data_IF_744434967791
#
_entry.id   IF_744434967791
#
_cell.length_a   1.000
_cell.length_b   1.000
_cell.length_c   1.000
_cell.angle_alpha   90.00
_cell.angle_beta   90.00
_cell.angle_gamma   90.00
#
_symmetry.space_group_name_H-M   'P 1'
#
loop_
_entity.id
_entity.type
_entity.pdbx_description
1 polymer ?
#
# COMPACT_ATOMS: atom_id res chain seq x y z
N UNK A 1 22.10 -43.27 -23.93
CA UNK A 1 22.42 -42.54 -22.67
C UNK A 1 21.72 -41.28 -23.42
N UNK A 2 20.31 -40.94 -23.10
CA UNK A 2 20.60 -39.08 -23.13
C UNK A 2 19.81 -38.80 -21.69
N UNK A 3 21.25 -37.84 -21.07
CA UNK A 3 21.04 -36.97 -20.26
C UNK A 3 19.84 -35.94 -20.47
N UNK A 4 19.21 -35.71 -19.17
CA UNK A 4 18.27 -34.30 -19.25
C UNK A 4 19.43 -34.13 -18.57
N UNK A 5 19.27 -32.58 -19.03
CA UNK A 5 19.55 -31.10 -19.05
C UNK A 5 19.01 -31.09 -17.51
N UNK A 6 19.67 -30.63 -16.38
CA UNK A 6 18.89 -30.44 -15.14
C UNK A 6 17.93 -28.83 -15.54
N UNK A 7 16.52 -28.99 -15.03
CA UNK A 7 16.15 -27.90 -14.86
C UNK A 7 16.50 -26.44 -14.32
N UNK A 8 16.77 -25.67 -15.34
CA UNK A 8 17.06 -24.64 -14.39
C UNK A 8 16.32 -24.11 -13.27
N UNK A 9 16.63 -23.68 -12.17
CA UNK A 9 16.37 -23.06 -10.93
C UNK A 9 15.00 -21.92 -11.40
N UNK A 10 13.92 -22.16 -11.43
CA UNK A 10 12.74 -20.55 -11.26
C UNK A 10 13.22 -20.38 -10.12
N UNK A 11 13.96 -19.13 -10.28
CA UNK A 11 14.15 -18.33 -8.95
C UNK A 11 12.50 -17.48 -9.51
N UNK A 12 11.53 -17.56 -8.11
CA UNK A 12 10.89 -16.37 -8.33
C UNK A 12 10.93 -14.87 -7.67
N UNK A 13 11.98 -14.37 -8.55
CA UNK A 13 12.31 -12.99 -8.66
C UNK A 13 10.90 -12.36 -9.39
N UNK A 14 10.25 -11.67 -8.37
CA UNK A 14 8.77 -11.06 -9.63
C UNK A 14 9.64 -10.78 -10.99
N UNK A 15 9.22 -11.32 -12.03
CA UNK A 15 9.10 -10.73 -13.38
C UNK A 15 9.05 -9.41 -13.30
N UNK A 16 9.85 -8.90 -14.18
CA UNK A 16 9.35 -7.38 -13.62
C UNK A 16 8.67 -7.35 -15.41
N UNK A 17 7.75 -6.51 -14.99
CA UNK A 17 6.11 -6.34 -16.01
C UNK A 17 7.08 -5.83 -17.40
N UNK A 18 7.13 -6.54 -18.47
CA UNK A 18 7.85 -6.07 -19.44
C UNK A 18 7.13 -5.18 -20.55
N UNK A 19 5.93 -4.92 -19.96
CA UNK A 19 5.17 -3.97 -21.07
C UNK A 19 5.19 -2.96 -20.36
N UNK A 20 5.28 -2.18 -18.70
CA UNK A 20 5.33 -1.28 -18.01
C UNK A 20 6.93 -0.88 -18.29
N UNK A 21 8.00 -1.64 -18.02
CA UNK A 21 9.44 -1.54 -18.59
C UNK A 21 9.59 -0.79 -19.85
N UNK A 22 9.40 -1.70 -21.18
CA UNK A 22 8.95 -1.11 -22.59
C UNK A 22 8.70 0.70 -22.52
N UNK A 23 7.60 0.85 -21.91
CA UNK A 23 6.39 2.47 -22.24
C UNK A 23 7.69 3.19 -21.50
N UNK A 24 8.39 2.62 -20.24
CA UNK A 24 9.57 3.81 -19.48
C UNK A 24 11.10 3.70 -20.19
N UNK A 25 10.86 2.87 -21.14
CA UNK A 25 12.34 2.88 -21.46
C UNK A 25 12.33 3.77 -23.12
N UNK A 26 10.79 3.56 -23.87
CA UNK A 26 10.82 4.76 -25.07
C UNK A 26 10.86 6.01 -24.39
N UNK A 27 10.62 6.56 -23.21
CA UNK A 27 10.55 7.72 -22.42
C UNK A 27 11.92 8.10 -22.58
N UNK A 28 12.93 7.27 -21.50
CA UNK A 28 13.84 6.91 -21.10
C UNK A 28 15.07 7.78 -22.46
N UNK A 29 14.66 6.90 -23.40
CA UNK A 29 15.87 6.97 -24.46
C UNK A 29 15.29 8.14 -25.60
N UNK A 30 14.04 8.81 -25.18
CA UNK A 30 13.72 10.04 -26.35
C UNK A 30 13.85 11.35 -25.36
N UNK A 31 14.43 11.02 -24.18
CA UNK A 31 14.08 12.17 -23.24
C UNK A 31 13.07 12.99 -22.62
N UNK A 32 11.91 12.10 -23.23
CA UNK A 32 10.59 12.39 -22.41
C UNK A 32 10.12 12.16 -20.93
N UNK A 33 10.88 12.56 -20.17
CA UNK A 33 10.82 12.30 -18.82
C UNK A 33 11.19 13.41 -18.01
N UNK A 34 10.24 14.02 -17.06
CA UNK A 34 10.72 14.76 -15.90
C UNK A 34 10.88 16.06 -16.13
N UNK A 35 9.76 16.51 -16.87
CA UNK A 35 9.00 17.66 -17.38
C UNK A 35 7.54 17.89 -17.76
N UNK A 36 7.34 19.31 -17.47
CA UNK A 36 5.72 19.20 -18.17
C UNK A 36 5.44 18.49 -19.14
N UNK A 37 4.36 17.65 -19.20
CA UNK A 37 3.37 17.28 -20.61
C UNK A 37 4.59 15.67 -20.33
N UNK A 38 5.59 15.37 -20.32
CA UNK A 38 6.15 14.70 -20.72
C UNK A 38 7.01 13.80 -19.53
N UNK A 39 5.98 12.41 -19.34
CA UNK A 39 6.36 11.49 -17.91
C UNK A 39 5.69 10.05 -18.24
N UNK A 40 6.29 9.42 -18.29
CA UNK A 40 5.43 7.97 -17.99
C UNK A 40 4.85 7.78 -17.24
N UNK A 41 3.03 7.75 -17.09
CA UNK A 41 1.81 7.69 -16.38
C UNK A 41 1.17 6.80 -16.40
N UNK A 42 1.47 5.93 -15.55
CA UNK A 42 0.67 4.77 -14.88
C UNK A 42 -1.23 4.69 -14.66
N UNK A 43 -1.83 4.88 -15.12
CA UNK A 43 -3.28 4.91 -14.50
C UNK A 43 -3.43 4.18 -13.44
N UNK A 44 -3.46 4.17 -12.28
CA UNK A 44 -3.95 3.61 -11.25
C UNK A 44 -5.59 3.55 -11.08
N UNK A 45 -6.77 2.55 -11.17
CA UNK A 45 -7.85 2.26 -11.41
C UNK A 45 -8.57 2.71 -9.77
N UNK A 46 -8.19 1.83 -8.91
CA UNK A 46 -9.05 2.18 -7.69
C UNK A 46 -8.69 3.87 -6.79
N UNK A 47 -9.36 4.30 -5.91
CA UNK A 47 -9.18 5.75 -5.83
C UNK A 47 -7.67 5.78 -5.38
N UNK A 48 -7.41 4.81 -4.28
CA UNK A 48 -6.42 5.09 -3.31
C UNK A 48 -5.38 3.65 -3.19
N UNK A 49 -5.06 2.67 -4.51
CA UNK A 49 -5.02 2.26 -4.90
C UNK A 49 -3.05 2.33 -4.55
N UNK A 50 -2.88 3.65 -4.88
CA UNK A 50 -1.48 4.32 -4.63
C UNK A 50 -1.27 4.41 -3.40
N UNK A 51 -1.93 5.23 -2.61
CA UNK A 51 -1.84 5.48 -1.47
C UNK A 51 -2.17 4.49 0.09
N UNK A 52 -3.31 4.16 -0.15
CA UNK A 52 -3.67 2.79 1.05
C UNK A 52 -2.71 1.66 1.03
N UNK A 53 -2.64 0.95 -0.04
CA UNK A 53 -2.14 -0.26 -0.71
C UNK A 53 -0.52 -0.41 -0.81
N UNK A 54 0.25 0.45 -1.53
CA UNK A 54 1.71 0.47 -2.36
C UNK A 54 1.85 1.83 -1.46
N UNK A 55 2.01 2.69 -1.03
CA UNK A 55 2.87 3.52 -0.27
C UNK A 55 2.56 3.05 1.25
N UNK A 56 1.48 2.94 1.42
CA UNK A 56 1.11 2.25 3.18
C UNK A 56 2.08 1.18 3.43
N UNK A 57 2.05 -0.07 2.18
CA UNK A 57 2.47 -1.18 2.07
C UNK A 57 1.96 -2.68 3.14
N UNK A 58 0.19 -2.43 2.50
CA UNK A 58 -0.05 -3.40 3.06
C UNK A 58 -0.48 -4.29 1.78
N UNK A 59 0.63 -4.70 1.83
CA UNK A 59 0.87 -5.82 0.92
C UNK A 59 2.10 -6.88 1.32
N UNK A 60 1.73 -8.51 1.12
CA UNK A 60 2.63 -9.13 1.60
C UNK A 60 3.94 -9.31 1.92
N UNK A 61 4.61 -8.17 1.43
CA UNK A 61 6.04 -8.66 0.87
C UNK A 61 6.46 -6.54 1.24
N UNK A 62 5.59 -5.97 2.02
CA UNK A 62 5.64 -4.86 2.18
C UNK A 62 6.02 -4.46 3.24
N UNK A 63 6.61 -3.27 3.71
CA UNK A 63 6.55 -1.97 4.84
C UNK A 63 6.13 -0.76 4.21
N UNK A 64 6.02 0.34 5.04
CA UNK A 64 5.31 1.55 4.71
C UNK A 64 6.84 2.11 4.10
N UNK A 65 6.11 3.15 3.06
CA UNK A 65 7.00 3.73 2.25
C UNK A 65 7.98 2.95 1.35
N UNK A 66 7.61 2.08 0.55
CA UNK A 66 8.27 1.28 -0.36
C UNK A 66 9.38 0.10 0.36
N UNK A 67 9.35 0.03 1.70
CA UNK A 67 9.96 -0.52 2.38
C UNK A 67 9.59 -2.23 2.22
N UNK A 68 10.46 -3.26 2.44
CA UNK A 68 10.29 -4.34 2.60
C UNK A 68 10.31 -5.80 3.40
N UNK A 69 9.67 -6.41 3.82
CA UNK A 69 10.14 -7.25 4.57
C UNK A 69 11.44 -8.19 4.89
N UNK A 70 12.04 -8.12 3.53
CA UNK A 70 12.89 -9.21 3.25
C UNK A 70 14.44 -8.72 3.47
N UNK A 71 14.30 -7.04 3.74
CA UNK A 71 15.08 -6.04 4.45
C UNK A 71 15.74 -5.80 5.86
N UNK A 72 16.21 -6.73 6.32
CA UNK A 72 16.57 -6.04 7.50
C UNK A 72 16.70 -4.67 8.61
N UNK A 73 17.06 -3.84 8.07
CA UNK A 73 17.36 -2.60 8.22
C UNK A 73 15.48 -2.03 7.80
N UNK A 74 15.22 -2.30 7.04
CA UNK A 74 13.30 -2.27 6.85
C UNK A 74 12.77 -2.29 7.80
N UNK A 75 13.04 -3.83 8.27
CA UNK A 75 12.13 -4.19 9.49
C UNK A 75 12.48 -3.63 10.82
N UNK A 76 13.99 -3.55 11.35
CA UNK A 76 14.53 -2.52 12.10
C UNK A 76 13.71 -1.23 12.20
N UNK A 77 13.26 -0.55 11.32
CA UNK A 77 13.00 1.23 11.45
C UNK A 77 11.52 0.60 11.70
N UNK A 78 11.10 -0.37 11.16
CA UNK A 78 9.41 -0.35 11.30
C UNK A 78 9.27 -0.84 12.81
N UNK A 79 9.85 -2.00 13.36
CA UNK A 79 10.40 -2.30 14.76
C UNK A 79 10.24 -1.18 15.36
N UNK A 80 10.97 -0.16 15.87
CA UNK A 80 11.46 0.98 16.04
C UNK A 80 10.09 1.97 16.16
N UNK A 81 10.04 2.34 14.83
CA UNK A 81 8.31 3.27 14.81
C UNK A 81 7.52 3.12 15.57
N UNK A 82 7.79 1.61 15.77
CA UNK A 82 5.73 0.87 15.97
C UNK A 82 6.26 0.28 17.85
N UNK A 83 7.55 0.58 18.19
CA UNK A 83 7.81 0.07 19.31
C UNK A 83 8.13 -1.20 19.89
N UNK A 84 7.76 -2.53 18.61
CA UNK A 84 7.68 -3.32 18.78
C UNK A 84 9.54 -3.76 19.32
N UNK A 85 9.14 -5.21 19.66
CA UNK A 85 10.93 -5.88 19.91
C UNK A 85 11.49 -6.64 19.24
N UNK A 86 12.64 -6.16 19.12
CA UNK A 86 13.30 -6.52 17.56
C UNK A 86 13.21 -7.86 17.22
N UNK A 87 12.76 -8.50 15.71
CA UNK A 87 12.93 -9.42 14.99
C UNK A 87 11.05 -9.79 15.49
N UNK A 88 10.66 -9.01 16.08
CA UNK A 88 8.94 -8.88 15.91
C UNK A 88 8.82 -9.28 14.43
N UNK A 89 8.85 -8.73 13.24
CA UNK A 89 8.58 -8.45 11.90
C UNK A 89 9.18 -9.71 11.39
N UNK A 90 8.66 -10.97 10.62
CA UNK A 90 9.02 -12.17 9.99
C UNK A 90 10.08 -11.53 8.70
N UNK A 91 10.80 -12.11 8.69
CA UNK A 91 11.76 -11.92 6.97
C UNK A 91 11.47 -12.38 6.08
N UNK A 92 9.86 -13.52 6.06
CA UNK A 92 9.54 -13.87 4.96
C UNK A 92 8.35 -12.97 4.83
N UNK A 93 8.03 -13.20 3.66
CA UNK A 93 6.63 -12.50 2.40
C UNK A 93 5.49 -13.30 3.35
N UNK A 94 4.75 -12.58 3.37
CA UNK A 94 3.66 -13.67 3.63
C UNK A 94 2.74 -14.08 2.13
N UNK A 95 1.44 -14.61 2.57
CA UNK A 95 0.65 -15.23 1.04
C UNK A 95 0.32 -14.22 0.36
N UNK A 96 0.69 -13.70 -1.02
CA UNK A 96 0.31 -12.64 -2.17
C UNK A 96 -1.35 -13.26 -2.25
N UNK A 97 -2.38 -12.13 -2.52
CA UNK A 97 -3.60 -12.81 -2.77
C UNK A 97 -3.90 -14.00 -2.84
N UNK A 98 -3.79 -14.82 -4.29
CA UNK A 98 -4.15 -16.05 -5.03
C UNK A 98 -3.76 -17.25 -4.19
N UNK A 99 -2.24 -16.75 -3.21
CA UNK A 99 -1.94 -18.01 -2.17
C UNK A 99 -2.41 -17.78 -1.10
N UNK A 100 -2.86 -16.96 -0.41
CA UNK A 100 -3.77 -16.76 0.36
C UNK A 100 -5.34 -17.17 0.42
N UNK A 101 -6.01 -16.78 -0.71
CA UNK A 101 -7.03 -17.76 -1.11
C UNK A 101 -6.90 -19.51 -1.28
N UNK A 102 -5.72 -19.67 -1.77
CA UNK A 102 -5.83 -21.10 -1.89
C UNK A 102 -5.23 -22.02 -0.94
N UNK A 103 -4.31 -21.08 0.36
CA UNK A 103 -4.70 -21.53 1.68
C UNK A 103 -5.67 -21.61 2.63
N UNK A 104 -5.96 -20.23 2.21
CA UNK A 104 -8.01 -20.30 3.00
C UNK A 104 -8.47 -21.59 2.50
N UNK A 105 -8.51 -21.99 1.23
CA UNK A 105 -9.57 -22.88 0.67
C UNK A 105 -8.91 -24.52 1.06
N UNK A 106 -7.90 -24.39 1.35
CA UNK A 106 -6.90 -26.29 2.39
C UNK A 106 -7.27 -25.59 3.76
N UNK A 107 -7.85 -24.29 4.47
CA UNK A 107 -7.60 -24.47 5.52
C UNK A 107 -6.50 -24.14 6.45
N UNK A 108 -5.33 -23.86 5.79
CA UNK A 108 -3.88 -23.89 6.06
C UNK A 108 -3.88 -22.26 6.78
N UNK A 109 -4.94 -21.06 6.33
CA UNK A 109 -5.50 -20.27 6.89
C UNK A 109 -6.81 -20.25 7.40
N UNK A 110 -6.87 -20.43 8.90
CA UNK A 110 -7.99 -20.54 9.72
C UNK A 110 -9.07 -19.56 9.96
N UNK A 111 -8.34 -18.00 9.56
CA UNK A 111 -9.37 -16.96 10.17
C UNK A 111 -8.78 -16.02 9.14
N UNK A 112 -9.88 -15.31 7.98
CA UNK A 112 -9.39 -14.24 6.98
C UNK A 112 -10.23 -12.79 7.25
N UNK A 113 -10.16 -11.71 7.18
CA UNK A 113 -10.83 -10.53 7.26
C UNK A 113 -10.76 -9.84 5.92
N UNK A 114 -11.83 -9.71 5.31
CA UNK A 114 -12.00 -8.44 4.16
C UNK A 114 -12.32 -7.38 4.41
N UNK A 115 -11.89 -6.49 3.90
CA UNK A 115 -12.21 -5.31 4.23
C UNK A 115 -12.52 -4.30 2.76
N UNK A 116 -13.73 -3.75 2.51
CA UNK A 116 -14.09 -2.64 1.45
C UNK A 116 -13.52 -3.67 0.02
N UNK A 117 -14.04 -4.52 -0.20
CA UNK A 117 -13.48 -5.70 -1.22
C UNK A 117 -14.74 -6.85 -1.28
N UNK A 118 -15.11 -7.59 -2.07
CA UNK A 118 -15.45 -8.27 -2.91
C UNK A 118 -15.13 -9.43 -3.75
N UNK A 119 -14.45 -10.63 -2.66
CA UNK A 119 -13.77 -11.36 -3.88
C UNK A 119 -14.21 -12.41 -4.22
N UNK A 120 -15.64 -12.53 -3.68
CA UNK A 120 -16.82 -13.62 -4.42
C UNK A 120 -16.98 -13.78 -5.95
N UNK A 121 -16.84 -12.40 -6.13
CA UNK A 121 -17.15 -11.79 -7.47
C UNK A 121 -15.94 -11.25 -8.47
N UNK A 122 -14.78 -10.28 -7.18
CA UNK A 122 -13.54 -9.66 -8.38
C UNK A 122 -12.37 -10.62 -8.49
N UNK A 123 -12.52 -12.05 -8.17
CA UNK A 123 -10.69 -12.66 -7.76
C UNK A 123 -11.35 -14.03 -9.18
N UNK A 124 -10.20 -14.12 -9.54
CA UNK A 124 -10.02 -14.93 -10.77
C UNK A 124 -10.64 -16.56 -10.70
N UNK A 125 -11.56 -16.92 -11.21
CA UNK A 125 -11.47 -18.04 -11.67
C UNK A 125 -12.63 -18.91 -10.15
N UNK A 126 -13.52 -18.05 -10.11
CA UNK A 126 -14.49 -18.33 -8.85
C UNK A 126 -14.81 -19.88 -8.53
N UNK A 127 -15.17 -20.26 -9.45
CA UNK A 127 -15.31 -21.85 -9.94
C UNK A 127 -14.70 -22.57 -8.68
N UNK A 128 -13.11 -22.17 -8.59
CA UNK A 128 -12.46 -22.78 -7.30
C UNK A 128 -12.45 -22.36 -6.02
N UNK A 129 -13.43 -21.97 -5.64
CA UNK A 129 -13.45 -20.87 -4.36
C UNK A 129 -14.87 -21.48 -3.94
N UNK A 130 -14.78 -22.48 -2.89
CA UNK A 130 -15.84 -22.96 -2.18
C UNK A 130 -15.70 -22.57 -0.65
N UNK A 131 -16.71 -21.79 -0.29
CA UNK A 131 -16.89 -21.59 0.91
C UNK A 131 -18.58 -21.70 1.52
N UNK A 132 -18.89 -22.03 2.44
CA UNK A 132 -20.16 -22.20 3.44
C UNK A 132 -19.97 -21.34 5.30
N UNK A 133 -20.52 -20.65 5.27
CA UNK A 133 -20.30 -20.20 6.38
C UNK A 133 -20.54 -21.37 7.39
N UNK A 134 -19.37 -21.54 8.70
CA UNK A 134 -19.40 -22.49 9.54
C UNK A 134 -18.45 -23.71 8.96
N UNK A 135 -17.75 -23.57 8.05
CA UNK A 135 -17.20 -24.99 7.65
C UNK A 135 -15.76 -25.09 8.03
N UNK A 136 -15.86 -24.59 9.72
CA UNK A 136 -13.88 -24.69 10.44
C UNK A 136 -13.16 -24.00 9.89
N UNK A 137 -13.60 -22.65 8.90
CA UNK A 137 -12.80 -21.77 8.35
C UNK A 137 -13.55 -19.75 8.61
N UNK A 138 -13.01 -19.21 9.46
CA UNK A 138 -14.17 -17.85 9.81
C UNK A 138 -13.71 -16.70 9.25
N UNK A 139 -14.95 -16.61 8.32
CA UNK A 139 -14.61 -15.29 7.41
C UNK A 139 -15.51 -13.78 7.80
N UNK A 140 -14.77 -13.27 8.10
CA UNK A 140 -14.80 -11.46 8.88
C UNK A 140 -15.09 -10.92 7.57
N UNK A 141 -16.45 -9.81 7.45
CA UNK A 141 -16.14 -8.97 6.20
C UNK A 141 -16.52 -7.68 6.86
N UNK A 142 -16.13 -7.17 6.44
CA UNK A 142 -16.55 -5.07 6.85
C UNK A 142 -16.91 -4.46 5.60
N UNK A 143 -18.48 -4.58 5.31
CA UNK A 143 -18.53 -3.81 3.99
C UNK A 143 -19.47 -2.94 4.58
N UNK A 144 -20.10 -2.23 3.55
CA UNK A 144 -20.99 -1.18 3.25
C UNK A 144 -22.29 -1.66 2.98
N UNK A 145 -22.24 -2.63 2.30
CA UNK A 145 -23.64 -3.36 1.52
C UNK A 145 -23.94 -4.90 1.60
N UNK A 146 -24.48 -5.41 1.77
CA UNK A 146 -24.70 -6.94 1.12
C UNK A 146 -23.97 -7.16 0.14
N UNK A 147 -22.87 -8.86 -0.10
CA UNK A 147 -22.38 -8.42 -1.58
C UNK A 147 -22.24 -10.11 -1.18
N UNK A 148 -21.94 -10.73 -2.36
CA UNK A 148 -21.96 -12.23 -2.31
C UNK A 148 -20.76 -12.69 -1.54
N UNK A 149 -19.61 -11.65 -0.99
CA UNK A 149 -18.85 -11.88 0.31
C UNK A 149 -19.50 -11.91 1.14
N UNK A 150 -20.42 -11.27 1.67
CA UNK A 150 -21.13 -11.01 2.86
C UNK A 150 -22.21 -12.40 2.99
N UNK A 151 -22.43 -12.99 1.75
CA UNK A 151 -23.19 -14.00 1.77
C UNK A 151 -22.33 -15.84 2.81
N UNK A 152 -21.81 -15.58 2.07
CA UNK A 152 -20.54 -16.70 2.43
C UNK A 152 -19.60 -16.30 4.12
N UNK A 153 -19.82 -15.06 4.52
CA UNK A 153 -19.38 -14.51 5.68
C UNK A 153 -19.49 -15.43 7.11
N UNK A 154 -19.04 -15.50 8.08
CA UNK A 154 -19.07 -15.93 9.55
C UNK A 154 -19.62 -15.07 10.68
N UNK A 155 -18.90 -13.30 10.07
CA UNK A 155 -19.39 -12.45 10.70
C UNK A 155 -19.68 -11.05 9.77
N UNK A 156 -20.22 -10.53 9.76
CA UNK A 156 -20.16 -9.29 8.88
C UNK A 156 -20.51 -8.06 9.87
N UNK A 157 -19.63 -7.19 9.87
CA UNK A 157 -19.23 -5.91 10.36
C UNK A 157 -19.99 -4.86 9.81
N UNK A 158 -20.80 -4.18 10.23
CA UNK A 158 -21.23 -2.78 9.17
C UNK A 158 -20.21 -1.54 9.62
N UNK A 159 -20.24 -0.86 8.20
CA UNK A 159 -18.88 -0.43 7.75
C UNK A 159 -19.61 1.11 7.73
N UNK A 160 -18.76 2.11 8.12
CA UNK A 160 -18.45 3.88 7.85
C UNK A 160 -18.58 3.90 6.43
N UNK A 161 -18.96 4.11 5.61
CA UNK A 161 -18.99 4.51 3.95
C UNK A 161 -18.58 5.99 3.37
N UNK A 162 -17.16 6.27 2.97
CA UNK A 162 -16.30 7.08 2.64
C UNK A 162 -16.74 8.40 3.57
N UNK A 163 -17.74 9.58 3.59
CA UNK A 163 -17.84 10.66 3.90
C UNK A 163 -18.23 10.74 5.47
N UNK A 164 -18.75 9.40 6.01
CA UNK A 164 -19.40 9.02 6.99
C UNK A 164 -18.59 8.86 8.09
N UNK A 165 -16.78 8.49 7.78
CA UNK A 165 -16.04 9.09 8.69
C UNK A 165 -14.64 9.24 7.62
N UNK A 166 -13.99 10.06 9.06
CA UNK A 166 -12.79 10.75 8.31
C UNK A 166 -12.07 9.75 7.89
N UNK A 167 -10.73 10.98 6.88
CA UNK A 167 -9.57 9.65 5.83
C UNK A 167 -8.79 10.69 4.98
N UNK A 168 -7.68 9.99 4.60
CA UNK A 168 -6.89 10.71 3.42
C UNK A 168 -6.52 9.13 2.17
N UNK A 169 -6.97 9.81 0.97
CA UNK A 169 -6.52 8.95 -0.08
C UNK A 169 -5.31 9.35 -0.97
N UNK A 170 -4.80 8.66 -1.43
CA UNK A 170 -3.69 8.89 -2.53
C UNK A 170 -3.71 8.24 -3.68
N UNK A 171 -4.13 9.35 -4.48
CA UNK A 171 -4.08 9.34 -5.94
C UNK A 171 -3.17 8.41 -7.07
N UNK A 172 -3.03 8.45 -8.43
CA UNK A 172 -2.48 8.47 -9.49
C UNK A 172 -1.18 9.00 -9.41
N UNK A 173 -1.30 10.38 -9.45
CA UNK A 173 -0.90 11.89 -9.16
C UNK A 173 0.19 11.31 -8.18
N UNK A 174 0.10 11.10 -7.03
CA UNK A 174 0.62 11.09 -5.89
C UNK A 174 0.14 12.05 -4.85
N UNK A 175 -0.70 12.52 -4.88
CA UNK A 175 -1.45 13.27 -4.48
C UNK A 175 -2.19 12.86 -3.05
N UNK A 176 -1.94 13.00 -1.87
CA UNK A 176 -2.54 12.55 -0.81
C UNK A 176 -3.61 13.96 -0.44
N UNK A 177 -4.67 13.26 -0.07
CA UNK A 177 -5.88 14.67 0.19
C UNK A 177 -6.35 13.60 1.29
N UNK A 178 -7.05 14.38 1.99
CA UNK A 178 -7.43 14.53 3.39
C UNK A 178 -9.06 15.05 3.05
N UNK A 179 -10.51 13.70 4.44
CA UNK A 179 -10.95 14.98 4.10
C UNK A 179 -12.31 14.69 5.49
N UNK A 180 -12.88 15.42 5.91
CA UNK A 180 -13.10 15.25 7.05
C UNK A 180 -14.72 14.81 7.28
N UNK A 181 -14.99 14.04 8.11
CA UNK A 181 -16.35 13.38 8.05
C UNK A 181 -17.95 14.39 8.17
N UNK A 182 -18.54 14.07 6.91
CA UNK A 182 -19.27 15.25 6.64
C UNK A 182 -21.06 14.41 7.14
N UNK A 183 -21.06 13.56 7.68
CA UNK A 183 -22.33 12.79 8.13
C UNK A 183 -22.39 11.92 9.19
N UNK A 184 -23.06 11.64 9.78
CA UNK A 184 -23.51 10.13 10.73
C UNK A 184 -23.06 9.11 9.74
N UNK A 185 -22.86 8.11 10.32
CA UNK A 185 -22.98 6.76 9.65
C UNK A 185 -24.17 5.96 10.29
N UNK A 186 -25.14 5.12 9.29
CA UNK A 186 -26.30 4.77 9.48
C UNK A 186 -25.91 3.51 10.16
N UNK A 187 -27.10 3.52 11.40
CA UNK A 187 -27.18 2.57 12.02
C UNK A 187 -26.55 2.29 13.41
N UNK A 188 -25.53 1.17 12.97
CA UNK A 188 -24.56 0.46 13.84
C UNK A 188 -22.87 0.33 13.38
N UNK A 189 -22.99 0.93 11.91
CA UNK A 189 -21.99 1.30 11.37
C UNK A 189 -20.89 2.01 12.01
N UNK A 190 -19.94 1.34 11.80
CA UNK A 190 -18.40 1.98 12.41
C UNK A 190 -17.50 2.03 11.36
N UNK A 191 -16.20 2.79 11.76
CA UNK A 191 -14.77 2.86 11.22
C UNK A 191 -14.37 1.45 10.63
N UNK A 192 -13.77 0.85 9.71
CA UNK A 192 -13.02 -0.19 9.76
C UNK A 192 -11.74 -0.44 10.19
N UNK A 193 -11.37 0.97 10.16
CA UNK A 193 -10.14 0.76 11.33
C UNK A 193 -10.63 0.91 12.48
N UNK A 194 -11.65 1.64 13.09
CA UNK A 194 -11.50 1.44 14.30
C UNK A 194 -12.28 0.06 14.43
N UNK A 195 -13.05 -0.72 14.18
CA UNK A 195 -13.22 -2.08 13.94
C UNK A 195 -11.81 -3.17 14.30
N UNK A 196 -10.67 -2.93 13.44
CA UNK A 196 -10.14 -3.56 13.25
C UNK A 196 -8.73 -3.43 14.76
N UNK A 197 -8.84 -1.88 15.63
CA UNK A 197 -8.36 -1.24 16.67
C UNK A 197 -9.28 -1.93 17.83
N UNK A 198 -10.04 -2.27 17.88
CA UNK A 198 -11.44 -3.09 18.99
C UNK A 198 -10.67 -4.24 19.00
N UNK A 199 -10.73 -5.01 18.04
CA UNK A 199 -10.17 -6.41 18.21
C UNK A 199 -8.71 -6.39 18.44
N UNK A 200 -7.92 -5.03 18.30
CA UNK A 200 -6.42 -5.82 18.46
C UNK A 200 -6.37 -5.27 20.31
N UNK A 201 -7.22 -4.31 20.56
CA UNK A 201 -7.65 -4.22 22.33
C UNK A 201 -8.34 -5.17 22.54
N UNK A 202 -8.87 -5.93 22.66
CA UNK A 202 -9.59 -7.28 22.89
C UNK A 202 -8.37 -8.12 23.19
N UNK A 203 -7.51 -7.99 21.87
CA UNK A 203 -6.67 -9.21 22.14
C UNK A 203 -5.33 -9.06 22.66
N UNK A 204 -5.36 -7.32 23.61
CA UNK A 204 -4.23 -7.17 24.99
C UNK A 204 -3.45 -6.36 23.82
N UNK A 205 -3.36 -5.71 22.42
CA UNK A 205 -2.35 -5.08 21.96
C UNK A 205 -2.54 -3.94 22.10
N UNK A 206 -3.78 -3.45 22.96
CA UNK A 206 -3.27 -2.04 23.29
C UNK A 206 -2.91 -0.94 23.44
N UNK A 207 -1.64 -1.42 24.01
CA UNK A 207 -0.56 -0.68 24.09
C UNK A 207 0.23 -0.17 22.74
N UNK A 208 0.02 -0.86 21.44
CA UNK A 208 0.13 -0.56 19.87
C UNK A 208 -0.49 0.51 19.51
N UNK A 209 -1.88 0.64 20.09
CA UNK A 209 -2.56 2.42 19.80
C UNK A 209 -2.82 3.07 21.00
N UNK A 210 -1.56 3.93 21.27
CA UNK A 210 -2.02 4.96 22.25
C UNK A 210 -2.50 6.01 21.92
N UNK A 211 -3.51 6.14 21.47
CA UNK A 211 -4.10 7.13 21.10
C UNK A 211 -5.44 7.75 21.60
N UNK A 212 -6.18 8.79 21.50
CA UNK A 212 -7.42 8.71 22.38
C UNK A 212 -8.49 7.69 21.33
N UNK A 213 -9.88 7.18 22.08
CA UNK A 213 -10.54 6.20 20.98
C UNK A 213 -11.58 7.40 20.53
N UNK A 214 -11.48 8.33 20.64
CA UNK A 214 -12.39 9.52 19.48
C UNK A 214 -11.80 10.89 18.75
N UNK A 215 -10.29 10.33 18.93
CA UNK A 215 -9.54 11.37 18.45
C UNK A 215 -7.77 10.76 18.05
N UNK A 216 -8.05 9.62 17.16
CA UNK A 216 -7.07 8.25 16.84
C UNK A 216 -6.11 8.90 15.23
N UNK A 217 -6.99 9.49 14.57
CA UNK A 217 -7.10 9.57 12.74
C UNK A 217 -5.35 10.74 12.85
N UNK A 218 -5.63 11.89 13.62
CA UNK A 218 -4.44 12.46 13.36
C UNK A 218 -2.78 11.71 13.97
N UNK A 219 -3.06 11.51 15.00
CA UNK A 219 -2.10 10.51 15.71
C UNK A 219 -1.66 9.59 15.00
N UNK A 220 -2.86 8.54 14.19
CA UNK A 220 -2.28 7.64 13.53
C UNK A 220 -1.56 7.64 12.01
N UNK A 221 -1.91 9.11 11.68
CA UNK A 221 -1.49 9.46 10.36
C UNK A 221 -0.25 10.01 10.49
N UNK A 222 0.08 10.92 11.69
CA UNK A 222 1.69 11.29 11.82
C UNK A 222 2.62 10.00 12.09
N UNK A 223 2.02 9.06 12.80
CA UNK A 223 3.00 8.01 13.30
C UNK A 223 3.36 7.29 11.83
N UNK A 224 2.78 7.12 10.87
CA UNK A 224 2.30 6.44 9.57
C UNK A 224 3.89 7.55 8.90
N UNK A 225 3.31 8.80 8.82
CA UNK A 225 3.82 10.09 8.44
C UNK A 225 5.45 9.67 8.49
N UNK A 226 6.47 9.33 9.92
CA UNK A 226 7.67 9.42 10.20
C UNK A 226 7.91 8.09 9.18
N UNK A 227 7.61 7.14 8.73
CA UNK A 227 8.32 6.18 8.01
C UNK A 227 8.67 6.79 6.46
N UNK A 228 7.76 8.08 6.20
CA UNK A 228 7.66 8.66 4.59
C UNK A 228 8.77 9.80 4.86
N UNK A 229 9.32 9.99 6.08
CA UNK A 229 10.19 11.39 6.22
C UNK A 229 12.01 11.11 5.50
N UNK A 230 12.01 11.76 4.48
CA UNK A 230 13.63 11.99 4.11
C UNK A 230 14.08 11.20 2.95
N UNK A 231 12.88 9.98 2.67
CA UNK A 231 13.02 9.08 1.60
C UNK A 231 12.64 9.32 0.10
N UNK A 232 12.24 10.86 -0.16
CA UNK A 232 11.73 11.08 -1.15
C UNK A 232 10.66 10.69 -1.40
N UNK A 233 9.81 10.25 -0.15
CA UNK A 233 8.41 10.03 -0.40
C UNK A 233 7.22 10.80 0.98
N UNK A 234 8.03 12.00 1.15
CA UNK A 234 7.32 12.64 2.20
C UNK A 234 6.04 12.99 2.26
N UNK A 235 5.24 12.57 2.90
CA UNK A 235 3.83 13.05 2.84
C UNK A 235 3.98 14.44 3.77
N UNK A 236 2.53 15.40 3.05
CA UNK A 236 2.32 16.50 4.02
C UNK A 236 1.89 16.21 5.32
N UNK A 237 1.96 17.01 6.71
CA UNK A 237 1.23 16.87 7.96
C UNK A 237 0.08 16.77 7.55
N UNK A 238 -0.82 15.84 8.38
CA UNK A 238 -2.18 16.24 8.74
C UNK A 238 -2.68 17.49 8.67
N UNK A 239 -1.85 18.15 9.75
CA UNK A 239 -2.99 19.87 9.44
C UNK A 239 -2.77 20.29 7.89
N UNK A 240 -1.76 20.12 7.59
CA UNK A 240 -1.32 20.87 6.25
C UNK A 240 -2.53 19.96 4.84
N UNK A 241 -2.36 18.50 5.42
CA UNK A 241 -3.80 18.06 4.32
C UNK A 241 -5.44 18.38 4.89
N UNK A 242 -5.58 19.20 5.72
CA UNK A 242 -6.91 19.64 6.34
C UNK A 242 -6.63 21.41 5.97
N UNK A 243 -5.73 21.76 5.70
CA UNK A 243 -5.62 23.34 5.09
C UNK A 243 -6.12 23.11 3.17
N UNK A 244 -5.59 22.58 2.95
CA UNK A 244 -5.21 21.85 1.21
C UNK A 244 -6.01 21.34 0.39
N UNK A 245 -5.91 21.08 -0.92
CA UNK A 245 -6.66 20.13 -1.52
C UNK A 245 -5.90 19.25 -1.85
N UNK A 246 -5.25 18.63 -0.78
CA UNK A 246 -4.17 17.96 -1.12
C UNK A 246 -2.95 18.24 -1.58
N UNK A 247 -1.70 17.61 -1.34
CA UNK A 247 -0.47 18.08 -2.14
C UNK A 247 0.08 16.62 -2.74
N UNK A 248 1.65 16.97 -3.48
CA UNK A 248 2.28 15.79 -4.35
C UNK A 248 3.03 15.49 -3.56
N UNK A 249 3.22 14.73 -2.84
CA UNK A 249 4.55 14.30 -2.36
C UNK A 249 5.91 13.78 -3.61
N UNK A 250 7.16 13.80 -3.18
CA UNK A 250 7.86 14.50 -1.53
C UNK A 250 7.08 16.39 -1.30
N UNK A 251 6.58 16.46 -0.19
CA UNK A 251 6.47 17.57 0.37
C UNK A 251 7.62 18.11 1.34
N UNK A 252 8.12 18.95 1.00
CA UNK A 252 9.40 19.76 1.88
C UNK A 252 8.86 20.61 1.76
N UNK A 253 9.68 21.25 2.84
CA UNK A 253 9.26 23.15 3.65
C UNK A 253 7.91 23.34 3.22
N UNK A 254 6.64 22.01 3.54
CA UNK A 254 5.32 22.62 2.94
C UNK A 254 4.97 22.89 1.37
N UNK A 255 6.20 22.61 0.57
CA UNK A 255 5.93 22.66 -0.97
C UNK A 255 5.82 21.56 -1.83
N UNK A 256 4.66 21.19 -2.64
CA UNK A 256 4.92 19.99 -2.93
C UNK A 256 5.67 19.94 -4.39
N UNK A 257 6.16 18.55 -4.64
CA UNK A 257 6.85 17.73 -5.55
C UNK A 257 6.07 17.88 -6.58
N UNK A 258 5.91 18.52 -7.93
CA UNK A 258 5.04 18.30 -8.99
C UNK A 258 5.94 17.62 -10.01
N UNK A 259 7.40 18.04 -10.81
CA UNK A 259 8.34 17.00 -11.19
C UNK A 259 8.57 16.37 -10.45
N UNK A 260 9.35 14.89 -10.37
CA UNK A 260 10.21 14.03 -10.07
C UNK A 260 11.69 14.23 -10.72
N UNK A 261 12.69 13.87 -10.40
CA UNK A 261 14.42 13.63 -10.58
C UNK A 261 14.44 15.15 -11.54
N UNK A 262 13.79 15.81 -11.14
CA UNK A 262 13.82 17.32 -12.13
C UNK A 262 14.64 18.58 -11.28
N UNK A 263 15.52 19.26 -11.28
CA UNK A 263 16.26 20.14 -10.99
C UNK A 263 15.10 21.41 -10.82
N UNK A 264 15.35 22.44 -9.56
CA UNK A 264 14.32 23.28 -9.94
C UNK A 264 12.82 22.90 -9.87
N UNK A 265 12.75 21.78 -9.71
CA UNK A 265 11.13 20.76 -9.38
C UNK A 265 11.45 20.01 -7.75
N UNK A 266 11.84 19.07 -7.89
CA UNK A 266 12.34 18.25 -7.08
C UNK A 266 13.75 18.43 -5.91
N UNK A 267 13.03 18.67 -4.78
CA UNK A 267 14.37 18.95 -3.77
C UNK A 267 14.97 18.23 -3.69
N UNK A 268 15.02 16.87 -3.52
CA UNK A 268 15.84 15.59 -3.52
C UNK A 268 17.22 16.21 -4.89
N UNK A 269 17.06 17.06 -6.02
CA UNK A 269 17.48 16.89 -7.24
C UNK A 269 18.47 18.39 -6.99
N UNK A 270 20.01 18.51 -6.82
CA UNK A 270 20.57 19.69 -7.11
C UNK A 270 20.44 20.47 -8.35
N UNK A 271 20.43 21.75 -7.83
CA UNK A 271 20.17 22.72 -9.42
C UNK A 271 20.94 22.29 -10.39
N UNK A 272 21.80 22.24 -10.11
CA UNK A 272 22.73 22.30 -11.19
C UNK A 272 22.91 21.10 -12.14
N UNK A 273 21.98 19.60 -11.54
CA UNK A 273 22.36 18.62 -11.88
C UNK A 273 21.29 18.37 -13.28
N UNK A 274 20.13 19.33 -13.70
CA UNK A 274 19.66 19.17 -14.60
C UNK A 274 18.24 18.24 -14.61
N UNK A 275 18.67 16.91 -14.93
CA UNK A 275 17.78 15.64 -14.75
C UNK A 275 18.91 14.77 -13.91
N UNK A 276 18.00 14.25 -12.35
CA UNK A 276 18.92 13.53 -12.10
C UNK A 276 18.21 12.15 -11.52
N UNK A 277 18.49 10.83 -11.31
CA UNK A 277 17.98 9.86 -10.52
C UNK A 277 18.59 9.28 -9.62
N UNK A 278 18.47 9.88 -8.26
CA UNK A 278 18.95 9.75 -7.27
C UNK A 278 18.92 8.50 -6.46
N UNK A 279 17.25 8.15 -6.57
CA UNK A 279 17.44 6.68 -6.66
C UNK A 279 17.54 5.24 -7.42
N UNK A 280 18.41 5.37 -8.47
CA UNK A 280 19.37 4.32 -9.18
C UNK A 280 20.49 4.03 -8.79
N UNK A 281 20.83 3.87 -7.82
CA UNK A 281 22.13 3.77 -7.24
C UNK A 281 22.93 2.64 -7.78
N UNK A 282 22.21 1.47 -8.08
CA UNK A 282 23.02 0.41 -8.65
C UNK A 282 23.39 0.65 -9.80
N UNK A 283 22.93 1.84 -10.70
CA UNK A 283 22.92 2.44 -12.23
C UNK A 283 24.07 3.72 -12.08
N UNK A 284 24.60 4.02 -10.75
CA UNK A 284 25.48 5.38 -10.62
C UNK A 284 24.61 6.53 -10.66
N UNK A 285 23.59 6.41 -10.07
CA UNK A 285 22.30 7.17 -10.33
C UNK A 285 21.93 8.01 -11.73
N UNK A 286 21.80 7.49 -12.67
CA UNK A 286 21.74 7.85 -14.51
C UNK A 286 20.32 6.88 -14.70
N UNK A 287 19.97 7.02 -15.48
CA UNK A 287 18.92 6.59 -16.10
C UNK A 287 19.54 5.34 -16.50
N UNK A 288 18.72 3.94 -16.34
CA UNK A 288 19.79 2.49 -17.08
C UNK A 288 18.00 2.23 -18.06
N UNK A 289 17.77 1.31 -19.32
CA UNK A 289 16.47 1.36 -20.07
C UNK A 289 17.80 0.05 -20.75
N UNK A 290 16.85 -0.96 -21.01
CA UNK A 290 17.29 -2.44 -21.47
C UNK A 290 16.62 -2.50 -22.85
N UNK A 291 17.29 -2.40 -24.09
CA UNK A 291 17.30 -2.40 -25.33
C UNK A 291 16.94 -3.83 -25.96
N UNK A 292 16.88 -4.40 -25.25
CA UNK A 292 16.22 -6.29 -25.38
C UNK A 292 15.70 -6.87 -24.34
N UNK A 293 14.96 -7.12 -24.21
CA UNK A 293 14.21 -8.14 -23.41
C UNK A 293 14.67 -9.43 -23.27
#
# INVERSE_FOLDING_TARGET
MHGRQPARPRHLDEQPDHGSNLITDLHLITGKISRPGANPFSLTGQPSACGTVREVGTLAHRLPADMVVMNAEHRAKAEEIWGLPAGTIPERPGYHTMDMFRAFMRGDVKVMWTQTTNPWVSIPNLNRIQREPGDGRFLVVSDIYPTPTTEVADLVLPSAAWVEREGVFGNSERRTQHWEKAVDPPGEATEDAWQIIQVAKRMGMEHLFPWPDDDWHEPMYEEYRRFTLGLGKDVASYEQLKETRGLLWPVVDGVETRYRYAAGYDPYVKKDRGVHFYKAKGYGEKAAFWLRP
#
